data_IF_956410213051
#
_entry.id   IF_956410213051
#
_cell.length_a   1.000
_cell.length_b   1.000
_cell.length_c   1.000
_cell.angle_alpha   90.00
_cell.angle_beta   90.00
_cell.angle_gamma   90.00
#
_symmetry.space_group_name_H-M   'P 1'
#
loop_
_entity.id
_entity.type
_entity.pdbx_description
1 polymer ?
#
# COMPACT_ATOMS: atom_id res chain seq x y z
N UNK A 1 -72.23 -46.56 -48.93
CA UNK A 1 -73.08 -45.86 -47.80
C UNK A 1 -72.10 -45.43 -47.41
N UNK A 2 -72.34 -43.99 -46.38
CA UNK A 2 -71.76 -43.41 -45.55
C UNK A 2 -70.49 -42.35 -45.90
N UNK A 3 -70.25 -41.15 -46.14
CA UNK A 3 -69.40 -40.20 -45.52
C UNK A 3 -69.79 -39.51 -44.15
N UNK A 4 -69.32 -38.67 -43.70
CA UNK A 4 -67.95 -38.02 -43.76
C UNK A 4 -67.44 -37.42 -42.97
N UNK A 5 -65.83 -36.53 -42.82
CA UNK A 5 -65.29 -35.49 -42.33
C UNK A 5 -64.42 -36.32 -41.01
N UNK A 6 -63.40 -35.93 -40.56
CA UNK A 6 -62.71 -34.46 -40.32
C UNK A 6 -61.34 -34.42 -39.57
N UNK A 7 -60.31 -33.58 -39.93
CA UNK A 7 -59.13 -32.78 -39.27
C UNK A 7 -57.89 -33.50 -38.25
N UNK A 8 -56.86 -32.95 -38.75
CA UNK A 8 -55.83 -33.36 -38.20
C UNK A 8 -55.15 -33.02 -36.57
N UNK A 9 -54.15 -33.37 -36.30
CA UNK A 9 -53.13 -32.65 -35.94
C UNK A 9 -51.55 -33.18 -35.38
N UNK A 10 -50.70 -32.65 -36.35
CA UNK A 10 -49.49 -32.61 -36.42
C UNK A 10 -49.20 -32.74 -34.83
N UNK A 11 -48.04 -33.93 -34.24
CA UNK A 11 -47.30 -33.81 -33.18
C UNK A 11 -45.98 -33.85 -33.51
N UNK A 12 -45.55 -33.12 -33.74
CA UNK A 12 -43.79 -32.47 -33.44
C UNK A 12 -43.88 -32.70 -31.94
N UNK A 13 -43.05 -34.00 -31.31
CA UNK A 13 -42.00 -33.94 -30.32
C UNK A 13 -41.12 -34.13 -30.30
N UNK A 14 -40.42 -32.92 -30.77
CA UNK A 14 -39.04 -32.77 -31.02
C UNK A 14 -38.17 -33.07 -29.64
N UNK A 15 -38.00 -33.81 -28.77
CA UNK A 15 -37.27 -34.25 -27.37
C UNK A 15 -35.74 -33.88 -28.10
N UNK A 16 -35.55 -32.63 -28.72
CA UNK A 16 -34.27 -32.35 -28.89
C UNK A 16 -33.01 -32.33 -27.28
N UNK A 17 -33.22 -33.23 -26.91
CA UNK A 17 -31.99 -33.48 -25.80
C UNK A 17 -30.32 -33.21 -26.29
N UNK A 18 -30.16 -32.34 -26.33
CA UNK A 18 -28.68 -31.99 -26.66
C UNK A 18 -27.57 -33.29 -26.52
N UNK A 19 -27.10 -33.43 -27.42
CA UNK A 19 -25.64 -34.78 -27.25
C UNK A 19 -24.94 -33.74 -26.79
N UNK A 20 -24.13 -34.59 -25.79
CA UNK A 20 -23.09 -34.07 -24.68
C UNK A 20 -21.95 -33.30 -25.84
N UNK A 21 -21.77 -33.13 -27.01
CA UNK A 21 -20.74 -32.85 -27.73
C UNK A 21 -21.46 -31.17 -28.63
N UNK A 22 -22.44 -31.73 -28.39
CA UNK A 22 -23.64 -29.81 -28.97
C UNK A 22 -23.42 -29.26 -27.87
N UNK A 23 -23.91 -29.42 -26.38
CA UNK A 23 -23.75 -28.99 -25.10
C UNK A 23 -22.33 -28.72 -24.66
N UNK A 24 -21.05 -29.44 -24.94
CA UNK A 24 -20.16 -28.40 -24.92
C UNK A 24 -19.67 -27.55 -26.04
N UNK A 25 -19.78 -27.79 -27.37
CA UNK A 25 -19.53 -26.76 -28.39
C UNK A 25 -20.61 -25.90 -27.90
N UNK A 26 -22.02 -25.65 -27.50
CA UNK A 26 -22.85 -24.57 -27.30
C UNK A 26 -22.46 -23.64 -25.89
N UNK A 27 -21.59 -24.70 -24.85
CA UNK A 27 -20.99 -23.90 -24.00
C UNK A 27 -19.87 -23.49 -23.98
N UNK A 28 -19.23 -23.75 -25.12
CA UNK A 28 -17.92 -23.33 -25.51
C UNK A 28 -18.08 -21.54 -26.28
N UNK A 29 -19.38 -21.55 -26.94
CA UNK A 29 -19.58 -20.75 -27.66
C UNK A 29 -20.51 -19.23 -27.09
N UNK A 30 -21.07 -20.15 -26.03
CA UNK A 30 -22.05 -19.42 -24.81
C UNK A 30 -20.57 -18.75 -23.82
N UNK A 31 -20.21 -19.10 -23.97
CA UNK A 31 -18.55 -18.42 -23.53
C UNK A 31 -18.08 -17.24 -23.71
N UNK A 32 -18.70 -16.47 -24.28
CA UNK A 32 -18.75 -14.79 -24.56
C UNK A 32 -18.44 -14.85 -23.00
N UNK A 33 -17.63 -13.78 -22.23
CA UNK A 33 -17.26 -13.91 -20.53
C UNK A 33 -17.87 -14.78 -19.73
N UNK A 34 -16.61 -15.38 -19.83
CA UNK A 34 -16.49 -16.07 -18.47
C UNK A 34 -16.32 -15.19 -17.59
N UNK A 35 -16.70 -15.92 -16.27
CA UNK A 35 -17.07 -15.23 -14.94
C UNK A 35 -15.55 -14.88 -14.28
N UNK A 36 -14.63 -15.53 -15.11
CA UNK A 36 -13.39 -15.20 -14.79
C UNK A 36 -12.98 -13.68 -15.37
N UNK A 37 -13.86 -13.01 -16.59
CA UNK A 37 -13.50 -12.26 -17.52
C UNK A 37 -14.67 -11.02 -16.34
N UNK A 38 -15.24 -10.98 -15.80
CA UNK A 38 -16.04 -10.31 -15.34
C UNK A 38 -15.53 -9.78 -13.89
N UNK A 39 -14.19 -11.82 -13.29
CA UNK A 39 -13.77 -11.28 -12.51
C UNK A 39 -12.82 -10.34 -12.53
N UNK A 40 -12.20 -9.92 -13.43
CA UNK A 40 -10.98 -9.74 -13.73
C UNK A 40 -11.10 -8.07 -13.92
N UNK A 41 -12.37 -7.71 -14.58
CA UNK A 41 -13.05 -6.55 -15.04
C UNK A 41 -13.41 -6.15 -13.88
N UNK A 42 -14.50 -6.51 -12.91
CA UNK A 42 -14.63 -5.46 -11.06
C UNK A 42 -13.67 -5.91 -10.83
N UNK A 43 -12.75 -6.37 -10.53
CA UNK A 43 -11.15 -6.58 -9.76
C UNK A 43 -10.75 -5.25 -9.86
N UNK A 44 -10.15 -4.78 -11.46
CA UNK A 44 -9.50 -4.18 -11.97
C UNK A 44 -10.34 -2.60 -11.80
N UNK A 45 -11.90 -2.47 -11.68
CA UNK A 45 -12.60 -1.44 -11.72
C UNK A 45 -12.46 -0.84 -10.22
N UNK A 46 -12.49 -2.11 -9.01
CA UNK A 46 -12.00 -1.86 -7.54
C UNK A 46 -10.30 -0.89 -7.54
N UNK A 47 -9.64 -1.78 -7.91
CA UNK A 47 -8.42 -1.49 -7.88
C UNK A 47 -8.04 0.18 -8.68
N UNK A 48 -9.08 0.36 -9.46
CA UNK A 48 -8.76 1.54 -9.95
C UNK A 48 -9.91 2.63 -9.08
N UNK A 49 -10.18 2.52 -8.63
CA UNK A 49 -11.31 3.31 -8.09
C UNK A 49 -12.64 3.93 -8.87
N UNK A 50 -12.61 2.86 -9.74
CA UNK A 50 -14.07 3.10 -10.97
C UNK A 50 -15.45 2.77 -9.76
N UNK A 51 -15.18 1.98 -9.11
CA UNK A 51 -15.40 1.45 -8.06
C UNK A 51 -15.61 1.62 -6.20
N UNK A 52 -16.33 2.48 -6.33
CA UNK A 52 -15.34 2.95 -4.45
C UNK A 52 -15.62 2.33 -3.40
N UNK A 53 -14.96 2.68 -2.15
CA UNK A 53 -14.88 1.54 -1.00
C UNK A 53 -16.67 2.06 -0.33
N UNK A 54 -17.37 1.16 0.12
CA UNK A 54 -18.65 1.39 0.46
C UNK A 54 -19.46 1.11 -0.67
N UNK A 55 -19.21 1.33 -2.08
CA UNK A 55 -19.99 1.23 -2.97
C UNK A 55 -21.09 -0.16 -3.68
N UNK A 56 -22.13 0.19 -3.37
CA UNK A 56 -23.02 -0.86 -3.22
C UNK A 56 -22.42 -1.71 -4.87
N UNK A 57 -22.92 -2.81 -5.05
CA UNK A 57 -22.18 -3.70 -5.58
C UNK A 57 -24.06 -4.27 -6.27
N UNK A 58 -24.84 -4.16 -7.29
CA UNK A 58 -26.13 -4.44 -7.55
C UNK A 58 -25.60 -5.79 -9.13
N UNK A 59 -26.30 -7.01 -8.90
CA UNK A 59 -26.05 -8.15 -9.75
C UNK A 59 -26.79 -7.83 -11.48
N UNK A 60 -27.35 -7.14 -11.13
CA UNK A 60 -28.85 -7.10 -12.27
C UNK A 60 -28.13 -5.74 -13.17
N UNK A 61 -27.37 -4.78 -12.30
CA UNK A 61 -26.73 -3.27 -13.13
C UNK A 61 -25.06 -3.69 -13.65
N UNK A 62 -24.76 -4.27 -12.97
CA UNK A 62 -23.12 -5.11 -13.78
C UNK A 62 -23.57 -5.99 -14.68
N UNK A 63 -24.18 -7.11 -14.61
CA UNK A 63 -24.97 -7.95 -15.38
C UNK A 63 -25.81 -7.21 -16.83
N UNK A 64 -25.87 -6.13 -16.78
CA UNK A 64 -26.46 -5.06 -17.71
C UNK A 64 -25.56 -4.12 -18.45
N UNK A 65 -24.65 -4.13 -17.70
CA UNK A 65 -23.22 -2.95 -18.06
C UNK A 65 -22.14 -4.22 -19.13
N UNK A 66 -21.82 -4.93 -18.17
CA UNK A 66 -21.04 -6.00 -18.78
C UNK A 66 -21.66 -6.90 -19.62
N UNK A 67 -23.01 -6.64 -20.26
CA UNK A 67 -23.88 -7.39 -21.22
C UNK A 67 -23.52 -9.21 -20.60
N UNK A 68 -23.68 -9.58 -19.81
CA UNK A 68 -23.89 -10.88 -19.28
C UNK A 68 -24.86 -11.29 -18.16
N UNK A 69 -25.09 -12.56 -18.37
CA UNK A 69 -26.05 -13.14 -17.18
C UNK A 69 -25.51 -12.52 -16.16
N UNK A 70 -26.75 -12.94 -14.70
CA UNK A 70 -26.38 -13.03 -13.31
C UNK A 70 -25.42 -13.47 -13.07
N UNK A 71 -25.56 -14.77 -13.68
CA UNK A 71 -24.48 -16.27 -13.28
C UNK A 71 -23.41 -15.86 -12.74
N UNK A 72 -22.01 -15.45 -13.65
CA UNK A 72 -21.40 -15.13 -13.67
C UNK A 72 -20.54 -13.73 -13.19
N UNK A 73 -21.62 -13.15 -12.91
CA UNK A 73 -21.44 -11.91 -12.44
C UNK A 73 -21.22 -12.29 -10.49
N UNK A 74 -22.75 -13.47 -10.30
CA UNK A 74 -22.36 -13.63 -8.85
C UNK A 74 -21.26 -14.52 -8.60
N UNK A 75 -20.90 -15.59 -9.65
CA UNK A 75 -19.61 -16.32 -9.35
C UNK A 75 -18.32 -15.86 -8.85
N UNK A 76 -17.84 -14.48 -9.92
CA UNK A 76 -17.44 -13.16 -10.23
C UNK A 76 -17.06 -12.21 -8.45
N UNK A 77 -18.33 -12.48 -7.78
CA UNK A 77 -18.32 -11.66 -6.56
C UNK A 77 -18.40 -12.64 -5.74
N UNK A 78 -18.59 -13.74 -5.69
CA UNK A 78 -18.47 -14.62 -4.61
C UNK A 78 -17.11 -14.48 -4.44
N UNK A 79 -15.94 -14.82 -5.92
CA UNK A 79 -14.95 -14.99 -5.34
C UNK A 79 -14.11 -13.65 -5.16
N UNK A 80 -14.15 -12.62 -5.36
CA UNK A 80 -14.05 -11.15 -5.10
C UNK A 80 -13.98 -10.88 -3.72
N UNK A 81 -15.07 -12.01 -2.84
CA UNK A 81 -15.59 -11.97 -1.21
C UNK A 81 -14.44 -12.87 -0.79
N UNK A 82 -13.87 -13.82 -1.22
CA UNK A 82 -12.78 -14.95 -0.54
C UNK A 82 -11.33 -14.29 -0.52
N UNK A 83 -11.46 -13.17 -1.97
CA UNK A 83 -10.23 -12.03 -1.63
C UNK A 83 -10.02 -11.00 -0.79
N UNK A 84 -11.71 -10.89 0.06
CA UNK A 84 -11.51 -9.64 0.83
C UNK A 84 -12.07 -8.43 0.20
N UNK A 85 -12.06 -8.41 -1.16
CA UNK A 85 -12.54 -7.42 -2.17
C UNK A 85 -13.59 -7.07 -1.77
N UNK A 86 -15.19 -7.49 -1.70
CA UNK A 86 -15.84 -6.92 -1.16
C UNK A 86 -16.72 -8.11 -0.59
N UNK A 87 -17.95 -7.46 0.91
CA UNK A 87 -18.47 -8.33 1.44
C UNK A 87 -20.05 -7.95 0.94
N UNK A 88 -20.87 -8.72 1.85
CA UNK A 88 -22.04 -8.57 1.94
C UNK A 88 -22.47 -8.09 3.39
N UNK A 89 -23.63 -6.77 3.31
CA UNK A 89 -23.62 -5.78 4.09
C UNK A 89 -25.12 -5.22 3.38
N UNK A 90 -26.20 -5.87 3.28
CA UNK A 90 -27.58 -5.94 2.92
C UNK A 90 -27.64 -6.22 1.34
N UNK A 91 -26.64 -6.90 1.08
CA UNK A 91 -26.42 -6.61 -0.54
C UNK A 91 -24.63 -6.78 -0.86
N UNK A 92 -24.20 -7.16 -2.10
CA UNK A 92 -22.83 -7.23 -2.28
C UNK A 92 -22.28 -5.30 -2.44
N UNK A 93 -21.34 -5.06 -1.68
CA UNK A 93 -20.34 -3.98 -1.44
C UNK A 93 -19.37 -4.14 -1.58
N UNK A 94 -18.51 -2.82 -2.37
CA UNK A 94 -17.02 -2.80 -2.43
C UNK A 94 -16.73 -3.04 -0.75
N UNK A 95 -15.66 -3.60 0.09
CA UNK A 95 -15.31 -3.73 1.21
C UNK A 95 -14.25 -2.42 1.48
N UNK A 96 -14.11 -1.52 2.36
CA UNK A 96 -13.44 -0.74 2.91
C UNK A 96 -12.55 -1.58 4.00
N UNK A 97 -11.27 -1.36 3.68
CA UNK A 97 -10.41 -1.54 4.65
C UNK A 97 -10.09 -0.94 5.83
N UNK A 98 -10.24 -1.39 7.21
CA UNK A 98 -9.79 -0.84 8.21
C UNK A 98 -8.47 -0.33 8.16
N UNK A 99 -8.13 0.55 9.14
CA UNK A 99 -6.70 1.31 9.64
C UNK A 99 -5.84 0.27 10.01
N UNK A 100 -6.55 -0.68 10.70
CA UNK A 100 -5.21 -2.11 11.06
C UNK A 100 -4.97 -2.84 9.24
N UNK A 101 -5.84 -3.39 8.81
CA UNK A 101 -5.39 -3.28 7.62
C UNK A 101 -4.28 -3.18 6.90
N UNK A 102 -4.69 -1.93 6.62
CA UNK A 102 -3.94 -1.00 6.09
C UNK A 102 -2.22 -1.17 6.35
N UNK A 103 -2.35 -0.60 7.92
CA UNK A 103 -0.92 -0.94 8.69
C UNK A 103 0.05 -2.39 8.39
N UNK A 104 -1.19 -3.55 8.47
CA UNK A 104 -0.13 -4.88 8.09
C UNK A 104 -0.03 -5.06 6.72
N UNK A 105 -0.28 -4.63 5.81
CA UNK A 105 -0.73 -4.48 4.37
C UNK A 105 1.01 -3.49 3.83
N UNK A 106 1.16 -2.49 4.74
CA UNK A 106 2.39 -1.84 4.64
C UNK A 106 3.29 -2.47 5.29
N UNK A 107 3.41 -2.94 6.82
CA UNK A 107 4.59 -3.96 7.63
C UNK A 107 5.10 -5.38 5.95
N UNK A 108 3.78 -5.77 5.69
CA UNK A 108 4.16 -6.68 4.82
C UNK A 108 5.04 -5.67 3.93
N UNK A 109 4.21 -5.27 2.79
CA UNK A 109 5.27 -4.00 1.73
C UNK A 109 6.87 -3.99 2.17
N UNK A 110 6.72 -3.12 3.05
CA UNK A 110 7.95 -3.04 3.60
C UNK A 110 9.04 -4.02 3.87
N UNK A 111 8.19 -5.12 4.51
CA UNK A 111 9.84 -6.44 4.12
C UNK A 111 9.50 -6.86 2.87
N UNK A 112 8.66 -7.15 2.16
CA UNK A 112 8.94 -8.21 0.86
C UNK A 112 9.72 -6.93 -0.18
N UNK A 113 9.15 -5.40 -0.51
CA UNK A 113 9.75 -4.72 -1.52
C UNK A 113 11.65 -4.46 -0.72
N UNK A 114 11.58 -3.65 0.47
CA UNK A 114 13.40 -3.94 1.00
C UNK A 114 14.07 -5.29 0.65
N UNK A 115 13.57 -6.31 1.03
CA UNK A 115 14.44 -7.48 0.47
C UNK A 115 14.51 -7.82 -0.84
N UNK A 116 13.42 -7.41 -1.57
CA UNK A 116 13.05 -7.57 -3.24
C UNK A 116 14.20 -6.61 -3.73
N UNK A 117 14.60 -5.54 -3.47
CA UNK A 117 15.26 -4.49 -3.75
C UNK A 117 16.45 -5.00 -3.49
N UNK A 118 17.26 -5.30 -2.47
CA UNK A 118 18.71 -6.43 -1.96
C UNK A 118 19.09 -7.01 -3.02
N UNK A 119 17.91 -8.15 -3.69
CA UNK A 119 18.03 -8.55 -4.45
C UNK A 119 18.57 -8.54 -5.89
N UNK A 120 17.92 -7.30 -6.07
CA UNK A 120 17.36 -6.68 -7.28
C UNK A 120 18.53 -5.99 -8.04
N UNK A 121 19.72 -5.77 -6.94
CA UNK A 121 20.76 -4.56 -7.05
C UNK A 121 22.11 -5.98 -7.93
N UNK A 122 22.08 -7.20 -7.70
CA UNK A 122 22.82 -8.05 -8.40
C UNK A 122 22.31 -8.86 -9.51
N UNK A 123 21.00 -8.14 -10.09
CA UNK A 123 20.52 -9.46 -11.05
C UNK A 123 19.74 -8.38 -12.03
N UNK A 124 19.70 -7.58 -11.63
CA UNK A 124 18.94 -6.15 -12.60
C UNK A 124 19.75 -6.02 -14.04
N UNK A 125 19.02 -6.40 -14.46
CA UNK A 125 19.62 -6.01 -16.54
C UNK A 125 19.50 -4.15 -16.54
N UNK A 126 20.43 -4.48 -17.50
CA UNK A 126 20.84 -2.62 -17.92
C UNK A 126 19.60 -2.38 -18.73
N UNK A 127 18.70 -3.45 -19.51
CA UNK A 127 17.34 -2.91 -20.10
C UNK A 127 16.63 -2.54 -19.06
N UNK A 128 15.82 -3.12 -17.65
CA UNK A 128 15.27 -2.68 -16.87
C UNK A 128 15.77 -1.27 -16.27
N UNK A 129 17.15 -0.95 -15.75
CA UNK A 129 17.36 0.09 -15.26
C UNK A 129 16.90 1.39 -15.99
N UNK A 130 17.31 1.09 -17.44
CA UNK A 130 16.70 1.82 -18.31
C UNK A 130 15.10 2.41 -18.29
N UNK A 131 14.46 1.15 -18.73
CA UNK A 131 12.54 1.56 -18.48
C UNK A 131 12.42 1.40 -16.33
N UNK A 132 13.23 1.86 -15.84
CA UNK A 132 13.10 1.90 -14.22
C UNK A 132 13.56 3.62 -14.30
N UNK A 133 14.44 3.79 -15.30
CA UNK A 133 14.90 5.19 -15.05
C UNK A 133 14.06 6.42 -15.75
N UNK A 134 13.09 5.70 -16.89
CA UNK A 134 11.72 6.55 -17.69
C UNK A 134 10.76 6.62 -16.91
N UNK A 135 10.84 5.69 -16.60
CA UNK A 135 9.11 5.74 -14.95
C UNK A 135 9.54 6.91 -14.47
N UNK A 136 10.93 6.98 -13.61
CA UNK A 136 11.01 7.62 -12.43
C UNK A 136 10.74 9.39 -13.10
N UNK A 137 11.28 9.06 -14.46
CA UNK A 137 11.42 10.79 -15.00
C UNK A 137 9.75 11.21 -15.50
N UNK A 138 9.28 10.03 -16.15
CA UNK A 138 7.82 10.39 -16.47
C UNK A 138 7.11 10.96 -15.46
N UNK A 139 7.27 10.30 -13.48
CA UNK A 139 6.87 10.32 -12.38
C UNK A 139 6.87 12.38 -12.20
N UNK A 140 7.99 12.92 -12.56
CA UNK A 140 8.56 14.27 -12.39
C UNK A 140 7.48 14.91 -13.13
N UNK A 141 6.60 14.47 -14.08
CA UNK A 141 5.91 15.48 -15.39
C UNK A 141 5.34 16.55 -13.82
N UNK A 142 5.06 18.07 -14.66
CA UNK A 142 4.42 19.04 -13.91
C UNK A 142 3.11 19.20 -13.28
N UNK A 143 2.68 18.99 -14.41
CA UNK A 143 1.08 18.60 -14.63
C UNK A 143 0.26 17.05 -14.66
N UNK A 144 1.48 16.12 -13.84
CA UNK A 144 0.75 15.07 -13.52
C UNK A 144 -0.52 14.88 -12.61
N UNK A 145 -1.47 14.03 -12.67
CA UNK A 145 -2.39 13.96 -11.75
C UNK A 145 -1.97 13.12 -10.81
N UNK A 146 -2.33 13.14 -9.60
CA UNK A 146 -1.91 11.99 -8.09
C UNK A 146 -2.46 10.73 -8.86
N UNK A 147 -3.48 10.20 -9.49
CA UNK A 147 -4.05 8.97 -9.51
C UNK A 147 -2.97 8.09 -10.62
N UNK A 148 -2.18 8.89 -11.74
CA UNK A 148 -1.43 8.88 -12.43
C UNK A 148 0.09 8.69 -12.08
N UNK A 149 0.50 9.58 -11.03
CA UNK A 149 1.73 9.19 -10.24
C UNK A 149 1.37 7.47 -9.80
N UNK A 150 0.11 7.79 -9.07
CA UNK A 150 0.36 6.57 -7.71
C UNK A 150 0.75 5.21 -9.43
N UNK A 151 0.11 5.57 -10.33
CA UNK A 151 -0.08 3.96 -10.94
C UNK A 151 1.20 3.48 -11.59
N UNK A 152 1.94 5.32 -12.19
CA UNK A 152 3.28 4.76 -12.38
C UNK A 152 4.52 4.25 -11.04
N UNK A 153 4.12 4.92 -9.88
CA UNK A 153 4.86 4.18 -8.67
C UNK A 153 4.53 2.61 -8.67
N UNK A 154 3.59 2.43 -8.83
CA UNK A 154 2.91 0.99 -8.65
C UNK A 154 4.22 0.09 -9.45
N UNK A 155 3.85 0.60 -11.15
CA UNK A 155 4.67 0.03 -11.81
C UNK A 155 6.24 -0.03 -11.33
N UNK A 156 6.86 1.42 -11.33
CA UNK A 156 8.35 1.21 -11.08
C UNK A 156 8.32 -0.10 -9.59
N UNK A 157 7.66 0.41 -8.45
CA UNK A 157 7.83 -0.57 -7.62
C UNK A 157 7.63 -2.56 -7.69
N UNK A 158 7.01 -2.51 -8.90
CA UNK A 158 6.62 -3.75 -9.73
C UNK A 158 8.08 -4.22 -10.38
N UNK A 159 8.39 -3.55 -11.02
CA UNK A 159 9.37 -3.71 -11.50
C UNK A 159 11.03 -4.10 -10.90
N UNK A 160 10.62 -3.18 -9.50
CA UNK A 160 11.97 -3.92 -8.65
C UNK A 160 12.11 -5.06 -8.28
N UNK A 161 10.81 -5.38 -7.61
CA UNK A 161 10.39 -7.22 -7.57
C UNK A 161 10.46 -8.05 -8.45
N UNK A 162 10.22 -7.74 -10.02
CA UNK A 162 9.98 -8.66 -10.55
C UNK A 162 11.88 -8.85 -10.70
N UNK A 163 12.22 -7.37 -10.79
CA UNK A 163 13.98 -7.46 -11.25
C UNK A 163 14.88 -8.59 -9.79
N UNK A 164 14.03 -8.85 -9.15
CA UNK A 164 14.46 -9.53 -8.14
C UNK A 164 14.63 -11.25 -8.14
N UNK A 165 14.26 -11.52 -9.17
CA UNK A 165 14.23 -12.92 -9.91
C UNK A 165 13.24 -13.33 -8.88
N UNK A 166 12.56 -13.43 -8.29
CA UNK A 166 11.97 -14.47 -7.01
C UNK A 166 10.81 -14.50 -7.25
N UNK A 167 10.11 -15.28 -8.27
CA UNK A 167 8.70 -15.63 -8.26
C UNK A 167 7.98 -15.85 -6.83
N UNK A 168 8.08 -16.08 -5.93
CA UNK A 168 7.82 -16.69 -4.44
C UNK A 168 7.16 -15.43 -4.01
N UNK A 169 8.31 -14.20 -4.31
CA UNK A 169 8.42 -13.30 -3.70
C UNK A 169 6.85 -11.98 -3.92
N UNK A 170 7.44 -11.88 -5.48
CA UNK A 170 6.87 -11.28 -6.78
C UNK A 170 5.32 -11.77 -6.23
N UNK A 171 4.92 -12.92 -6.28
CA UNK A 171 3.33 -13.46 -5.47
C UNK A 171 2.69 -13.12 -4.67
N UNK A 172 3.72 -12.91 -3.41
CA UNK A 172 3.94 -12.79 -2.09
C UNK A 172 3.50 -10.95 -2.48
N UNK A 173 4.38 -10.39 -3.31
CA UNK A 173 3.79 -8.80 -3.09
C UNK A 173 2.84 -8.19 -3.56
N UNK A 174 1.99 -9.08 -4.65
CA UNK A 174 1.01 -8.90 -5.58
C UNK A 174 0.05 -9.24 -4.55
N UNK A 175 0.15 -9.55 -3.22
CA UNK A 175 -1.19 -9.72 -2.16
C UNK A 175 -1.16 -8.52 -1.39
N UNK A 176 0.44 -7.95 -1.56
CA UNK A 176 0.39 -6.47 -0.80
C UNK A 176 0.24 -4.96 -1.21
N UNK A 177 -0.44 -5.84 -2.40
CA UNK A 177 -1.12 -4.00 -3.06
C UNK A 177 -2.15 -3.41 -2.80
N UNK A 178 -1.67 -1.99 -2.36
CA UNK A 178 -2.70 -1.12 -1.89
C UNK A 178 -2.76 0.20 -2.47
N UNK A 179 -4.11 0.21 -3.25
CA UNK A 179 -4.25 1.75 -3.99
C UNK A 179 -4.93 2.57 -2.92
N UNK A 180 -4.14 3.83 -3.12
CA UNK A 180 -4.52 4.89 -2.01
C UNK A 180 -5.86 5.78 -2.06
N UNK A 181 -6.44 5.24 -3.21
CA UNK A 181 -7.63 5.67 -3.66
C UNK A 181 -8.38 5.18 -3.25
N UNK A 182 -8.41 3.48 -2.98
CA UNK A 182 -9.28 2.45 -2.30
C UNK A 182 -9.79 3.16 -0.93
N UNK A 183 -9.03 4.16 -0.46
CA UNK A 183 -9.26 4.72 0.62
C UNK A 183 -10.71 5.97 0.84
N UNK A 184 -11.57 5.40 1.28
CA UNK A 184 -12.83 6.62 1.89
C UNK A 184 -12.34 7.96 2.58
N UNK A 185 -11.11 7.69 2.48
CA UNK A 185 -10.58 9.32 3.15
C UNK A 185 -9.05 9.73 2.13
N UNK A 186 -9.65 11.12 1.80
CA UNK A 186 -7.85 11.44 1.22
C UNK A 186 -6.63 11.38 1.93
N UNK A 187 -5.76 10.94 1.24
CA UNK A 187 -4.53 10.49 1.79
C UNK A 187 -3.58 11.97 0.99
N UNK A 188 -2.90 12.83 1.89
CA UNK A 188 -2.36 14.26 1.01
C UNK A 188 -1.19 14.08 1.08
N UNK A 189 -0.46 13.94 0.10
CA UNK A 189 1.25 13.93 -0.19
C UNK A 189 1.45 15.50 -0.66
N UNK A 190 2.18 15.98 0.34
CA UNK A 190 2.69 17.21 -0.01
C UNK A 190 3.87 17.80 -1.06
N UNK A 191 4.09 18.62 -1.26
CA UNK A 191 5.31 18.90 -2.35
C UNK A 191 6.38 18.45 -1.94
N UNK A 192 6.79 18.82 -0.72
CA UNK A 192 7.98 18.63 -0.35
C UNK A 192 8.13 16.63 0.21
N UNK A 193 7.04 15.99 0.66
CA UNK A 193 7.00 14.49 0.56
C UNK A 193 7.33 14.06 -0.96
N UNK A 194 6.29 14.78 -2.11
CA UNK A 194 6.82 14.20 -3.83
C UNK A 194 8.07 14.33 -3.85
N UNK A 195 8.50 15.66 -3.44
CA UNK A 195 10.12 15.57 -4.14
C UNK A 195 10.87 14.88 -3.21
N UNK A 196 10.78 14.31 -2.13
CA UNK A 196 11.75 13.22 -1.23
C UNK A 196 11.55 12.31 -1.84
N UNK A 197 10.18 11.89 -2.21
CA UNK A 197 9.78 10.43 -2.56
C UNK A 197 10.69 10.27 -4.37
N UNK A 198 10.54 11.32 -5.40
CA UNK A 198 11.45 11.38 -6.20
C UNK A 198 13.21 10.65 -6.53
N UNK A 199 13.36 11.85 -5.17
CA UNK A 199 15.09 11.91 -5.51
C UNK A 199 14.76 10.18 -4.71
N UNK A 200 14.15 9.84 -3.71
CA UNK A 200 14.31 8.00 -3.69
C UNK A 200 14.19 7.36 -4.49
N UNK A 201 13.24 7.59 -5.41
CA UNK A 201 13.41 6.88 -6.58
C UNK A 201 14.70 6.31 -7.49
N UNK A 202 15.56 8.03 -7.65
CA UNK A 202 16.52 8.09 -8.59
C UNK A 202 17.44 7.43 -7.68
N UNK A 203 18.31 7.73 -6.35
CA UNK A 203 18.66 7.10 -5.53
C UNK A 203 18.89 5.51 -5.45
N UNK A 204 17.72 5.00 -5.98
CA UNK A 204 17.10 3.68 -5.59
C UNK A 204 17.61 2.96 -7.25
N UNK A 205 17.54 3.66 -7.91
CA UNK A 205 18.23 3.38 -9.09
C UNK A 205 19.38 3.35 -9.39
N UNK A 206 20.39 4.38 -9.12
CA UNK A 206 21.75 4.50 -8.35
C UNK A 206 22.06 2.89 -7.67
N UNK A 207 21.74 2.74 -6.76
CA UNK A 207 21.49 1.31 -5.66
C UNK A 207 22.06 0.31 -6.64
N UNK A 208 20.60 0.07 -7.64
CA UNK A 208 20.36 -0.87 -8.62
C UNK A 208 21.37 -1.04 -9.52
N UNK A 209 22.43 0.27 -10.40
CA UNK A 209 23.20 0.60 -10.69
C UNK A 209 24.37 -0.30 -10.41
N UNK A 210 25.08 0.78 -9.42
CA UNK A 210 26.20 0.20 -8.70
C UNK A 210 26.45 -1.28 -8.03
N UNK A 211 24.86 -2.04 -8.07
CA UNK A 211 25.00 -3.56 -7.18
C UNK A 211 24.73 -3.37 -6.19
N UNK A 212 24.61 -2.19 -5.14
CA UNK A 212 24.82 -2.13 -4.06
C UNK A 212 23.59 -2.83 -2.84
N UNK A 213 23.41 -3.92 -2.89
CA UNK A 213 22.02 -4.51 -1.93
C UNK A 213 22.00 -3.80 -1.05
N UNK A 214 22.30 -3.26 -0.16
CA UNK A 214 22.39 -2.37 1.15
C UNK A 214 22.01 -1.30 0.88
N UNK A 215 22.64 -0.59 0.34
CA UNK A 215 22.03 0.83 -0.30
C UNK A 215 20.75 0.99 -0.79
N UNK A 216 20.57 -0.36 -1.49
CA UNK A 216 18.88 0.05 -2.29
C UNK A 216 17.76 -0.61 -1.25
N UNK A 217 18.51 -1.99 -0.13
CA UNK A 217 17.22 -2.19 0.76
C UNK A 217 17.09 -0.99 1.79
N UNK A 218 18.18 -0.21 1.94
CA UNK A 218 17.86 1.01 3.03
C UNK A 218 16.83 2.06 2.26
N UNK A 219 17.49 2.40 0.92
CA UNK A 219 16.58 3.62 0.03
C UNK A 219 15.18 2.73 0.20
N UNK A 220 15.26 1.97 -0.55
CA UNK A 220 13.51 1.22 -0.15
C UNK A 220 12.80 1.29 0.79
N UNK A 221 13.30 0.66 2.22
CA UNK A 221 13.00 1.05 3.42
C UNK A 221 12.58 2.37 3.96
N UNK A 222 13.18 3.28 3.29
CA UNK A 222 13.33 5.07 4.03
C UNK A 222 11.97 5.23 3.16
N UNK A 223 11.85 4.41 2.03
CA UNK A 223 10.61 5.14 1.04
C UNK A 223 9.14 4.33 1.47
N UNK A 224 8.97 3.26 1.80
CA UNK A 224 8.12 2.51 2.30
C UNK A 224 7.38 3.22 3.61
N UNK A 225 8.58 3.89 4.57
CA UNK A 225 8.08 4.02 5.65
C UNK A 225 7.60 5.40 5.50
N UNK A 226 8.22 6.67 4.14
CA UNK A 226 7.68 8.02 4.35
C UNK A 226 6.79 7.91 4.02
N UNK A 227 6.28 6.32 2.93
CA UNK A 227 4.93 6.34 2.95
C UNK A 227 3.72 6.14 3.87
N UNK A 228 3.87 5.10 4.75
CA UNK A 228 3.27 5.11 5.79
C UNK A 228 3.18 6.36 6.91
N UNK A 229 4.24 6.95 6.95
CA UNK A 229 4.21 8.09 7.71
C UNK A 229 3.26 9.01 7.53
N UNK A 230 2.86 8.70 6.13
CA UNK A 230 1.97 10.27 5.29
C UNK A 230 0.85 9.23 5.46
N UNK A 231 0.47 7.50 4.92
CA UNK A 231 -0.85 6.95 4.96
C UNK A 231 -1.47 7.06 6.40
N UNK A 232 -0.90 6.28 7.15
CA UNK A 232 -1.56 5.76 8.34
C UNK A 232 -2.12 6.76 9.28
N UNK A 233 -1.54 8.52 9.15
CA UNK A 233 -2.31 9.30 10.04
C UNK A 233 -3.32 9.86 9.18
N UNK A 234 -3.70 9.74 8.37
CA UNK A 234 -5.19 9.78 7.45
C UNK A 234 -6.18 8.88 7.76
N UNK A 235 -6.04 7.55 7.52
CA UNK A 235 -6.93 6.65 7.59
C UNK A 235 -7.29 6.18 9.34
N UNK A 236 -6.09 6.96 10.35
CA UNK A 236 -6.27 6.35 12.10
C UNK A 236 -7.25 7.43 12.36
N UNK A 237 -7.42 8.85 11.96
CA UNK A 237 -7.85 9.74 11.88
C UNK A 237 -9.40 9.21 12.93
N UNK A 238 -9.62 9.29 14.24
CA UNK A 238 -10.97 9.12 14.86
C UNK A 238 -11.24 7.68 15.11
N UNK A 239 -9.87 6.42 14.98
CA UNK A 239 -9.92 5.41 15.52
C UNK A 239 -9.70 5.39 16.94
N UNK A 240 -10.94 4.54 17.89
CA UNK A 240 -11.30 4.32 18.99
C UNK A 240 -9.95 3.23 19.54
N UNK A 241 -9.21 2.83 18.73
CA UNK A 241 -8.66 1.55 18.91
C UNK A 241 -6.98 2.21 19.60
N UNK A 242 -6.38 2.16 20.81
CA UNK A 242 -4.89 2.48 21.15
C UNK A 242 -4.12 2.05 20.23
N UNK A 243 -4.39 0.62 20.00
CA UNK A 243 -2.70 -0.07 19.39
C UNK A 243 -2.94 0.36 17.73
N UNK A 244 -3.59 0.86 17.83
CA UNK A 244 -3.61 1.35 16.02
C UNK A 244 -3.34 3.47 15.95
N UNK A 245 -2.99 3.49 17.67
CA UNK A 245 -2.52 4.88 16.95
C UNK A 245 -1.80 5.32 15.80
N UNK A 246 -1.37 6.17 14.91
CA UNK A 246 -0.35 5.92 13.79
C UNK A 246 1.04 6.35 14.56
N UNK A 247 2.11 6.00 14.46
CA UNK A 247 3.62 6.91 14.70
C UNK A 247 3.38 8.10 14.55
N UNK A 248 4.03 8.89 15.60
CA UNK A 248 4.25 10.05 15.40
C UNK A 248 5.03 10.81 14.34
N UNK A 249 5.15 11.46 13.48
CA UNK A 249 5.81 11.91 12.57
C UNK A 249 6.51 13.12 13.10
N UNK A 250 7.65 12.39 12.76
CA UNK A 250 9.08 14.15 13.15
C UNK A 250 9.63 14.51 12.09
N UNK A 251 9.64 15.68 11.56
CA UNK A 251 10.41 16.62 10.78
C UNK A 251 11.28 16.84 11.41
N UNK A 252 12.97 16.35 10.74
CA UNK A 252 13.71 17.15 11.43
C UNK A 252 14.77 17.83 9.86
N UNK A 253 15.34 19.13 10.08
CA UNK A 253 16.15 19.56 8.89
C UNK A 253 17.16 19.52 8.91
N UNK A 254 17.66 18.22 9.62
CA UNK A 254 19.05 17.88 9.67
C UNK A 254 19.11 16.57 8.96
N UNK A 255 20.41 15.74 8.46
CA UNK A 255 20.41 14.60 8.53
C UNK A 255 20.97 13.22 9.08
N UNK A 256 21.13 14.09 10.86
CA UNK A 256 20.73 13.39 11.52
C UNK A 256 20.60 14.58 12.82
N UNK A 257 20.33 13.48 14.38
CA UNK A 257 20.03 14.00 15.48
C UNK A 257 21.38 14.95 16.40
N UNK A 258 21.38 16.20 16.94
CA UNK A 258 22.64 16.52 17.65
C UNK A 258 21.83 17.50 18.75
N UNK A 259 22.74 17.72 19.57
CA UNK A 259 22.19 18.42 21.01
C UNK A 259 21.56 20.18 20.94
N UNK A 260 20.49 20.11 21.06
CA UNK A 260 20.07 21.58 21.09
C UNK A 260 19.15 21.68 19.93
N UNK A 261 19.16 20.10 19.03
CA UNK A 261 17.98 20.45 18.27
C UNK A 261 16.56 20.48 18.10
N UNK A 262 16.18 21.49 17.83
CA UNK A 262 14.72 21.42 17.52
C UNK A 262 13.95 20.43 16.82
N UNK A 263 12.91 19.77 17.29
CA UNK A 263 12.14 18.94 16.06
C UNK A 263 10.59 19.17 16.61
N UNK A 264 9.97 18.91 15.19
CA UNK A 264 8.66 19.32 15.13
C UNK A 264 7.80 17.77 15.10
N UNK A 265 6.78 17.29 16.40
CA UNK A 265 6.36 16.37 15.86
C UNK A 265 4.62 16.83 15.32
N UNK A 266 4.09 16.18 14.12
CA UNK A 266 3.36 17.34 13.48
C UNK A 266 2.00 16.65 13.85
N UNK A 267 1.82 15.26 13.97
CA UNK A 267 0.38 14.61 14.44
C UNK A 267 0.71 14.16 16.08
N UNK A 268 1.52 14.93 16.78
CA UNK A 268 1.74 14.21 18.22
C UNK A 268 0.25 14.78 19.24
N UNK A 269 -0.04 13.69 19.77
CA UNK A 269 -1.44 14.66 21.05
C UNK A 269 -0.80 15.94 21.78
N UNK A 270 -1.44 16.59 22.57
CA UNK A 270 -0.92 17.62 23.40
C UNK A 270 0.26 16.80 24.65
N UNK A 271 1.07 17.99 25.10
CA UNK A 271 2.12 17.14 25.67
C UNK A 271 2.06 16.03 26.60
N UNK A 272 1.02 15.98 27.03
CA UNK A 272 0.88 14.98 28.63
C UNK A 272 0.76 13.38 28.43
N UNK A 273 1.27 12.91 27.04
CA UNK A 273 0.64 11.72 26.44
C UNK A 273 1.79 11.23 25.67
N UNK A 274 3.27 11.82 25.35
CA UNK A 274 3.61 11.19 24.55
C UNK A 274 4.58 9.90 25.17
N UNK A 275 4.51 9.43 26.46
CA UNK A 275 4.70 8.42 26.59
C UNK A 275 4.51 6.76 25.99
N UNK A 276 5.68 5.78 25.40
CA UNK A 276 4.94 4.64 25.05
C UNK A 276 4.34 5.28 23.16
N UNK A 277 4.70 6.37 22.80
CA UNK A 277 4.18 6.13 21.27
C UNK A 277 5.26 5.70 20.75
N UNK A 278 4.95 5.00 19.71
CA UNK A 278 6.22 4.81 18.54
C UNK A 278 6.19 6.49 17.62
N UNK A 279 6.79 6.12 16.77
CA UNK A 279 7.48 7.34 15.51
C UNK A 279 8.15 7.51 15.00
N UNK A 280 8.16 7.77 13.62
CA UNK A 280 8.63 7.77 12.34
C UNK A 280 9.24 9.00 12.26
N UNK A 281 11.03 9.10 12.37
CA UNK A 281 12.11 10.40 12.07
C UNK A 281 11.98 10.60 10.65
N UNK A 282 11.90 11.57 9.80
CA UNK A 282 12.14 12.10 8.23
C UNK A 282 13.13 12.84 8.55
N UNK A 283 14.08 12.82 8.54
CA UNK A 283 15.40 13.57 8.11
C UNK A 283 15.41 14.52 6.85
N UNK A 284 15.91 15.31 6.53
CA UNK A 284 16.06 16.28 5.80
C UNK A 284 17.36 15.88 3.99
N UNK A 285 17.73 14.42 4.49
CA UNK A 285 18.50 14.07 3.22
C UNK A 285 17.10 12.78 2.87
N UNK A 286 16.09 12.53 3.72
CA UNK A 286 15.48 11.98 3.01
C UNK A 286 15.77 10.44 3.81
N UNK A 287 16.20 10.37 4.51
CA UNK A 287 16.50 9.17 5.43
C UNK A 287 15.64 9.49 6.26
N UNK A 288 15.42 7.76 7.07
CA UNK A 288 14.15 7.30 8.13
C UNK A 288 14.97 6.53 9.09
N UNK A 289 14.14 7.12 10.54
CA UNK A 289 14.41 6.11 11.49
C UNK A 289 13.12 5.82 12.37
N UNK A 290 12.96 4.65 12.69
CA UNK A 290 11.94 4.33 13.46
C UNK A 290 12.03 5.00 15.45
N UNK A 291 11.77 5.55 16.11
CA UNK A 291 11.56 5.88 17.22
C UNK A 291 10.79 5.48 18.13
N UNK A 292 10.99 5.66 19.76
CA UNK A 292 9.80 5.92 20.59
C UNK A 292 10.48 6.34 22.11
N UNK A 293 9.01 6.81 22.18
CA UNK A 293 8.86 7.94 23.37
C UNK A 293 9.17 6.87 24.48
N UNK A 294 9.95 7.00 25.86
CA UNK A 294 9.73 7.04 26.80
C UNK A 294 9.72 7.42 28.20
N UNK A 295 9.55 7.06 29.34
CA UNK A 295 10.19 7.77 30.63
C UNK A 295 8.98 8.33 30.99
N UNK A 296 8.55 9.47 32.01
CA UNK A 296 7.34 10.07 32.28
C UNK A 296 7.83 11.07 32.21
N UNK A 297 6.23 12.41 31.97
CA UNK A 297 6.71 13.59 32.02
C UNK A 297 8.00 14.23 32.16
N UNK A 298 8.56 14.74 33.27
CA UNK A 298 9.82 15.30 33.78
C UNK A 298 10.96 14.36 33.36
N UNK A 299 11.03 13.38 32.45
CA UNK A 299 12.32 12.26 32.27
C UNK A 299 12.13 11.89 31.04
N UNK A 300 10.85 12.56 30.04
CA UNK A 300 11.05 11.95 29.33
C UNK A 300 12.12 12.02 28.01
N UNK A 301 11.97 10.62 27.28
CA UNK A 301 13.30 10.41 26.23
C UNK A 301 12.65 10.01 24.72
N UNK A 302 13.75 10.55 24.21
CA UNK A 302 13.23 9.83 22.77
C UNK A 302 14.47 8.65 22.32
N UNK A 303 14.10 7.53 22.06
CA UNK A 303 15.39 6.55 22.11
C UNK A 303 14.72 6.26 20.29
N UNK A 304 15.93 6.67 19.71
CA UNK A 304 15.85 6.76 18.44
C UNK A 304 16.69 5.19 18.11
N UNK A 305 15.93 4.37 17.34
CA UNK A 305 16.77 3.06 16.45
C UNK A 305 17.89 3.50 15.41
N UNK A 306 19.07 2.55 15.67
CA UNK A 306 20.04 2.89 14.24
C UNK A 306 19.13 2.70 12.98
N UNK A 307 20.01 3.68 12.29
CA UNK A 307 19.48 4.12 10.92
C UNK A 307 21.10 4.34 9.91
N UNK A 308 21.00 4.20 8.64
CA UNK A 308 21.76 4.65 8.12
C UNK A 308 21.21 5.80 6.97
N UNK A 309 21.93 6.87 6.86
CA UNK A 309 21.62 7.64 6.05
C UNK A 309 21.47 7.41 4.55
N UNK A 310 21.08 8.14 3.91
CA UNK A 310 20.94 7.61 2.31
C UNK A 310 22.32 8.13 1.64
N UNK A 311 23.28 8.84 2.31
CA UNK A 311 25.00 8.59 1.99
C UNK A 311 25.60 7.15 2.51
N UNK A 312 24.80 6.51 2.88
CA UNK A 312 25.63 5.20 3.51
C UNK A 312 26.00 5.79 5.09
N UNK A 313 25.83 6.54 5.78
CA UNK A 313 26.35 6.97 7.10
C UNK A 313 25.71 6.43 7.82
N UNK A 314 26.18 5.00 8.55
CA UNK A 314 25.47 4.17 9.91
C UNK A 314 25.68 4.80 11.27
N UNK A 315 24.39 5.44 11.70
CA UNK A 315 23.98 5.92 12.77
C UNK A 315 23.37 5.11 14.35
N UNK A 316 24.43 4.55 15.05
CA UNK A 316 23.45 3.78 16.33
C UNK A 316 22.84 4.18 16.28
N UNK A 317 21.95 3.14 17.33
CA UNK A 317 20.78 3.47 18.19
C UNK A 317 20.87 4.54 19.45
N UNK A 318 20.49 5.59 19.68
CA UNK A 318 20.92 6.66 20.65
C UNK A 318 19.60 6.92 21.44
N UNK A 319 19.73 7.30 22.63
CA UNK A 319 18.34 8.11 23.25
C UNK A 319 18.72 9.66 23.35
N UNK A 320 17.92 10.12 23.52
CA UNK A 320 17.55 11.99 23.34
C UNK A 320 16.85 11.97 24.58
N UNK A 321 17.30 13.15 25.78
CA UNK A 321 16.23 13.58 26.84
C UNK A 321 15.70 14.64 25.58
N UNK A 322 14.38 14.80 25.99
CA UNK A 322 13.36 15.48 26.25
C UNK A 322 13.67 17.18 26.76
N UNK A 323 14.56 18.03 26.53
CA UNK A 323 14.54 19.22 27.49
C UNK A 323 12.81 19.54 27.92
N UNK A 324 12.07 20.45 26.59
CA UNK A 324 10.80 20.66 26.58
C UNK A 324 9.98 20.45 25.22
N UNK A 325 8.98 20.72 25.73
CA UNK A 325 8.27 19.97 24.39
C UNK A 325 6.92 21.32 24.40
N UNK A 326 6.89 21.93 23.45
CA UNK A 326 5.92 23.13 23.14
C UNK A 326 5.04 23.19 22.00
N UNK A 327 3.68 23.09 22.25
CA UNK A 327 2.63 23.45 20.96
C UNK A 327 2.49 24.64 20.52
N UNK A 328 3.37 24.28 18.96
CA UNK A 328 3.63 25.75 18.50
C UNK A 328 1.99 25.37 16.87
N UNK A 329 1.54 26.34 15.79
CA UNK A 329 1.04 26.14 14.94
C UNK A 329 0.98 24.81 13.83
N UNK A 330 2.40 24.15 13.99
CA UNK A 330 2.80 23.49 13.40
C UNK A 330 2.98 21.80 13.83
N UNK A 331 2.74 21.67 14.99
CA UNK A 331 2.90 20.31 15.88
C UNK A 331 3.21 20.65 17.28
N UNK A 332 3.92 19.73 17.60
CA UNK A 332 4.44 20.28 19.49
C UNK A 332 5.97 19.87 19.06
N UNK A 333 6.82 21.44 19.34
CA UNK A 333 8.30 20.88 18.96
C UNK A 333 8.64 20.85 20.33
N UNK A 334 9.81 19.95 20.34
CA UNK A 334 10.75 19.08 21.16
C UNK A 334 12.01 19.95 21.04
N UNK A 335 12.49 20.14 21.98
CA UNK A 335 13.91 20.55 22.54
C UNK A 335 14.81 19.29 22.80
N UNK A 336 15.79 18.72 22.07
CA UNK A 336 16.52 17.73 22.79
C UNK A 336 18.13 17.89 23.25
N UNK A 337 18.32 17.21 24.25
CA UNK A 337 19.41 17.84 25.11
C UNK A 337 20.06 16.91 24.34
N UNK A 338 21.44 16.61 25.63
CA UNK A 338 22.48 15.66 24.80
C UNK A 338 22.11 14.11 24.37
N UNK A 339 22.57 13.32 23.84
CA UNK A 339 22.47 12.07 23.85
C UNK A 339 23.08 11.09 24.87
N UNK A 340 22.69 10.38 25.19
CA UNK A 340 23.23 9.17 26.08
C UNK A 340 24.61 8.66 25.49
N UNK A 341 25.32 8.77 25.87
CA UNK A 341 26.76 7.72 25.14
C UNK A 341 26.96 6.52 25.82
N UNK A 342 26.09 5.74 26.76
CA UNK A 342 26.31 4.42 27.52
C UNK A 342 25.32 3.59 27.04
N UNK A 343 25.78 2.30 26.76
CA UNK A 343 24.75 1.08 26.46
C UNK A 343 23.69 0.87 25.05
N UNK A 344 24.18 0.08 24.16
CA UNK A 344 23.13 -0.69 23.24
C UNK A 344 22.59 -1.04 24.44
N UNK A 345 20.75 -0.36 24.69
CA UNK A 345 19.86 -0.86 24.91
C UNK A 345 19.40 -2.24 24.37
N UNK A 346 19.51 -2.82 24.72
CA UNK A 346 19.41 -4.55 24.59
C UNK A 346 17.72 -4.72 23.98
N UNK A 347 17.68 -5.32 23.15
CA UNK A 347 16.18 -5.45 22.72
C UNK A 347 14.73 -6.10 23.73
N UNK A 348 15.14 -5.96 25.29
CA UNK A 348 14.55 -6.31 26.02
C UNK A 348 13.37 -5.14 26.56
N UNK A 349 12.38 -4.70 25.71
CA UNK A 349 11.04 -4.20 26.02
C UNK A 349 9.91 -5.38 25.77
N UNK A 350 9.82 -6.58 25.85
CA UNK A 350 8.56 -7.70 25.17
C UNK A 350 8.42 -7.86 26.88
N UNK A 351 7.06 -7.12 27.74
CA UNK A 351 6.58 -7.89 28.54
C UNK A 351 5.59 -6.70 28.13
#
# INVERSE_FOLDING_TARGET
>A
MSSPLTSTPTSETGDGALTLEEFKRQRKERVGVTADRVYAHLRDSIRNAELAPNERLVEDEIAAWLQVSRTPVREALLRLQQEGAVERRGGWIVRERTPREIMELLEARLALESHAAYLAAGRVSQEMLGALTDLAKQMQAPDLSRRRFNVLNEHFHGMIVESSLNSVLKNLYAQTQLNYWDLSTPVVFTPDVDKVVHEQHFDLIGALRDGNSDRARIVVTNHVRLTMATVLPAVTRGASDVSLAPPIVMKVQSSHLYPGLRIVAENAPSSGTLVAKEAVILFSDGSTSEARFDGRDDDLHLYVREYTTLSGTHIPAKRWPVLSAEKTANGLELHLGKAWSGETVGADVDT
#
